data_IF_750187648143
#
_entry.id   IF_750187648143
#
_cell.length_a   1.000
_cell.length_b   1.000
_cell.length_c   1.000
_cell.angle_alpha   90.00
_cell.angle_beta   90.00
_cell.angle_gamma   90.00
#
_symmetry.space_group_name_H-M   'P 1'
#
loop_
_entity.id
_entity.type
_entity.pdbx_description
1 polymer ?
#
# COMPACT_ATOMS: atom_id res chain seq x y z
N UNK A 1 -18.14 -22.29 16.52
CA UNK A 1 -16.67 -22.88 17.05
C UNK A 1 -16.01 -21.22 17.39
N UNK A 2 -15.32 -21.59 18.38
CA UNK A 2 -14.35 -20.39 18.98
C UNK A 2 -13.11 -19.86 17.48
N UNK A 3 -12.58 -19.13 17.54
CA UNK A 3 -11.61 -19.18 16.75
C UNK A 3 -10.63 -19.69 16.70
N UNK A 4 -9.87 -19.72 15.87
CA UNK A 4 -8.52 -20.40 15.61
C UNK A 4 -7.46 -19.30 15.56
N UNK A 5 -6.20 -19.44 16.44
CA UNK A 5 -4.92 -18.58 16.78
C UNK A 5 -3.72 -19.09 16.85
N UNK A 6 -3.12 -18.35 16.20
CA UNK A 6 -1.75 -18.77 15.94
C UNK A 6 -0.81 -17.18 16.13
N UNK A 7 0.42 -17.39 17.17
CA UNK A 7 1.40 -16.21 17.05
C UNK A 7 1.61 -16.59 15.86
N UNK A 8 2.20 -15.49 14.75
CA UNK A 8 3.22 -15.31 13.79
C UNK A 8 4.63 -15.70 13.94
N UNK A 9 5.14 -16.20 13.86
CA UNK A 9 6.65 -16.46 14.15
C UNK A 9 7.55 -17.44 13.18
N UNK A 10 6.87 -17.56 12.04
CA UNK A 10 7.81 -18.54 10.74
C UNK A 10 8.89 -17.70 10.12
N UNK A 11 9.98 -18.32 10.03
CA UNK A 11 10.89 -17.43 8.46
C UNK A 11 10.21 -17.49 7.38
N UNK A 12 10.23 -15.44 7.69
CA UNK A 12 8.97 -15.27 6.58
C UNK A 12 7.80 -14.20 7.02
N UNK A 13 7.74 -14.23 8.20
CA UNK A 13 6.48 -13.59 9.00
C UNK A 13 6.92 -12.14 9.58
N UNK A 14 8.74 -12.09 9.20
CA UNK A 14 9.01 -10.58 9.92
C UNK A 14 9.42 -10.34 8.86
N UNK A 15 9.24 -8.95 7.81
CA UNK A 15 9.41 -8.47 6.53
C UNK A 15 10.32 -7.36 6.77
N UNK A 16 11.57 -7.59 6.10
CA UNK A 16 12.76 -6.43 6.57
C UNK A 16 12.48 -5.69 5.44
N UNK A 17 12.89 -3.95 5.51
CA UNK A 17 12.56 -2.89 4.77
C UNK A 17 14.48 -2.78 4.74
N UNK A 18 15.50 -3.53 3.38
CA UNK A 18 16.74 -3.24 3.59
C UNK A 18 16.84 -2.24 2.72
N UNK A 19 18.00 -1.01 2.95
CA UNK A 19 18.79 -0.02 2.63
C UNK A 19 19.95 -0.48 2.26
N UNK A 20 20.50 -0.39 0.92
CA UNK A 20 22.04 -0.66 0.48
C UNK A 20 22.57 0.82 0.14
N UNK A 21 23.96 0.89 0.53
CA UNK A 21 24.43 1.70 -0.65
C UNK A 21 24.30 2.19 -2.21
N UNK A 22 23.89 1.42 -2.48
CA UNK A 22 23.84 1.44 -4.22
C UNK A 22 22.71 2.88 -4.06
N UNK A 23 23.52 3.46 -4.64
CA UNK A 23 23.20 4.84 -5.20
C UNK A 23 22.84 5.74 -3.78
N UNK A 24 23.47 5.95 -2.94
CA UNK A 24 24.16 7.46 -2.48
C UNK A 24 24.70 8.19 -3.51
N UNK A 25 24.30 8.55 -4.77
CA UNK A 25 24.90 8.89 -5.92
C UNK A 25 25.34 8.48 -7.21
N UNK A 26 24.21 7.65 -8.13
CA UNK A 26 24.54 8.22 -9.31
C UNK A 26 23.74 8.90 -10.12
N UNK A 27 23.20 10.17 -10.19
CA UNK A 27 22.36 11.17 -10.90
C UNK A 27 23.38 10.69 -12.17
N UNK A 28 22.57 10.20 -13.19
CA UNK A 28 22.53 9.65 -14.48
C UNK A 28 21.76 10.70 -15.38
N UNK A 29 22.32 11.87 -15.81
CA UNK A 29 21.54 12.66 -16.84
C UNK A 29 20.83 12.13 -17.48
N UNK A 30 19.49 12.47 -17.69
CA UNK A 30 18.69 13.21 -18.67
C UNK A 30 17.79 14.13 -18.41
N UNK A 31 17.89 15.13 -19.38
CA UNK A 31 18.04 16.66 -19.61
C UNK A 31 16.13 16.70 -19.93
N UNK A 32 15.62 17.87 -19.01
CA UNK A 32 14.90 18.70 -19.27
C UNK A 32 13.70 19.08 -20.21
N UNK A 33 12.59 18.73 -19.67
CA UNK A 33 11.77 20.58 -19.96
C UNK A 33 10.43 20.38 -18.57
N UNK A 34 10.85 21.37 -17.89
CA UNK A 34 10.78 23.27 -18.11
C UNK A 34 9.70 23.79 -18.20
N UNK A 35 9.40 24.20 -16.55
CA UNK A 35 9.03 25.08 -16.55
C UNK A 35 7.54 25.87 -15.73
N UNK A 36 7.28 26.14 -14.36
CA UNK A 36 5.66 27.01 -14.02
C UNK A 36 5.38 26.85 -12.57
N UNK A 37 6.40 27.98 -12.27
CA UNK A 37 5.97 27.39 -10.62
C UNK A 37 4.49 28.56 -10.35
N UNK A 38 4.54 28.46 -9.16
CA UNK A 38 2.93 28.93 -8.27
C UNK A 38 2.80 28.93 -6.72
N UNK A 39 3.30 29.38 -5.82
CA UNK A 39 3.11 29.11 -4.62
C UNK A 39 1.39 29.67 -4.43
N UNK A 40 0.76 28.76 -3.57
CA UNK A 40 -0.13 28.62 -2.89
C UNK A 40 0.17 28.54 -1.43
N UNK A 41 -0.32 29.78 -0.59
CA UNK A 41 0.22 29.50 0.79
C UNK A 41 -1.33 29.90 1.38
N UNK A 42 -1.66 28.16 1.87
CA UNK A 42 -2.74 28.06 2.60
C UNK A 42 -2.86 28.05 3.91
N UNK A 43 -3.79 28.75 5.05
CA UNK A 43 -3.80 29.23 5.94
C UNK A 43 -4.89 29.38 6.86
N UNK A 44 -5.39 27.88 7.15
CA UNK A 44 -6.21 27.63 8.08
C UNK A 44 -5.70 27.48 9.33
N UNK A 45 -6.39 29.03 9.87
CA UNK A 45 -6.17 28.65 11.04
C UNK A 45 -8.08 28.98 11.28
N UNK A 46 -8.32 27.49 12.34
CA UNK A 46 -9.50 27.75 13.12
C UNK A 46 -8.66 27.46 14.77
N UNK A 47 -9.05 27.87 15.59
CA UNK A 47 -8.15 28.03 16.90
C UNK A 47 -9.90 27.91 17.66
N UNK A 48 -9.40 26.88 18.62
CA UNK A 48 -9.41 27.11 20.33
C UNK A 48 -8.53 25.91 20.56
N UNK A 49 -7.48 26.47 21.25
CA UNK A 49 -7.03 26.64 22.67
C UNK A 49 -6.82 25.77 23.32
N UNK A 50 -5.52 25.01 24.27
CA UNK A 50 -4.44 25.52 24.32
C UNK A 50 -3.62 24.96 24.20
N UNK A 51 -2.32 25.39 24.07
CA UNK A 51 -0.57 25.02 24.25
C UNK A 51 -0.02 23.79 25.71
N UNK A 52 -0.44 22.55 24.90
CA UNK A 52 0.76 21.49 25.38
C UNK A 52 0.31 19.73 24.96
N UNK A 53 1.39 19.56 24.07
CA UNK A 53 1.67 18.21 23.75
C UNK A 53 1.21 17.96 22.40
N UNK A 54 1.80 17.45 21.32
CA UNK A 54 1.59 16.77 20.54
C UNK A 54 1.23 14.68 20.86
N UNK A 55 0.61 14.33 21.31
CA UNK A 55 0.59 13.21 22.00
C UNK A 55 -0.79 12.74 22.03
N UNK A 56 -1.90 12.88 20.91
CA UNK A 56 -3.17 11.80 20.64
C UNK A 56 -2.83 11.26 19.30
N UNK A 57 -2.81 10.18 19.39
CA UNK A 57 -2.61 9.21 18.13
C UNK A 57 -3.96 9.39 17.76
N UNK A 58 -4.50 9.10 16.20
CA UNK A 58 -5.59 9.05 15.74
C UNK A 58 -6.92 8.39 15.79
N UNK A 59 -7.75 8.22 15.88
CA UNK A 59 -8.94 6.88 16.27
C UNK A 59 -8.66 5.98 15.42
N UNK A 60 -8.58 4.62 15.80
CA UNK A 60 -8.06 3.61 15.18
C UNK A 60 -6.88 2.97 15.87
N UNK A 61 -5.93 3.68 16.06
CA UNK A 61 -4.19 3.12 17.04
C UNK A 61 -4.06 3.27 18.09
N UNK A 62 -3.74 2.03 18.69
CA UNK A 62 -3.20 2.50 20.53
C UNK A 62 -2.00 2.37 20.29
N UNK A 63 -0.82 3.25 20.38
CA UNK A 63 0.66 2.77 20.64
C UNK A 63 1.02 2.49 21.88
N UNK A 64 2.13 1.42 22.03
CA UNK A 64 2.65 1.12 23.63
C UNK A 64 4.17 1.42 22.54
N UNK A 65 5.17 2.17 23.40
CA UNK A 65 6.53 2.33 23.45
C UNK A 65 7.43 1.35 24.46
N UNK A 66 7.98 -0.04 23.51
CA UNK A 66 8.77 -0.71 24.40
C UNK A 66 10.38 0.03 24.82
N UNK A 67 10.97 0.91 24.04
CA UNK A 67 12.07 1.38 24.42
C UNK A 67 12.08 1.89 26.19
N UNK A 68 13.50 1.60 26.28
CA UNK A 68 13.72 2.09 28.09
C UNK A 68 13.82 3.73 27.57
N UNK A 69 13.85 4.47 28.82
CA UNK A 69 14.06 5.39 29.01
C UNK A 69 15.27 6.07 29.34
N UNK A 70 15.43 7.55 27.60
CA UNK A 70 16.36 7.68 26.83
C UNK A 70 16.68 7.47 26.45
N UNK A 71 16.40 6.41 25.49
CA UNK A 71 16.82 5.48 24.49
C UNK A 71 15.51 5.28 23.11
N UNK A 72 15.72 5.71 21.88
CA UNK A 72 14.56 5.34 20.85
C UNK A 72 13.64 6.26 20.66
N UNK A 73 12.15 5.93 21.11
CA UNK A 73 11.51 6.98 21.51
C UNK A 73 11.32 7.87 22.64
N UNK A 74 11.85 7.22 23.52
CA UNK A 74 12.58 7.64 24.44
C UNK A 74 13.07 8.98 24.82
N UNK A 75 14.17 9.06 23.41
CA UNK A 75 15.25 10.06 23.72
C UNK A 75 15.25 11.58 23.84
N UNK A 76 15.58 11.80 25.11
CA UNK A 76 15.38 13.13 25.54
C UNK A 76 16.08 14.42 24.84
N UNK A 77 17.16 13.92 24.07
CA UNK A 77 18.12 14.91 22.99
C UNK A 77 17.38 15.75 22.28
N UNK A 78 17.81 17.42 21.98
CA UNK A 78 17.06 18.61 22.06
C UNK A 78 17.17 18.32 20.86
N UNK A 79 15.96 18.48 19.87
CA UNK A 79 16.02 18.63 18.10
C UNK A 79 15.34 19.64 17.65
N UNK A 80 15.74 20.46 16.71
CA UNK A 80 15.34 21.46 16.12
C UNK A 80 13.63 20.97 15.34
N UNK A 81 13.16 21.51 15.10
CA UNK A 81 11.54 21.42 14.26
C UNK A 81 12.80 21.02 12.53
N UNK A 82 11.85 20.30 12.11
CA UNK A 82 12.60 19.39 10.52
C UNK A 82 11.39 18.99 9.80
N UNK A 83 11.06 19.69 8.64
CA UNK A 83 10.11 19.66 7.70
C UNK A 83 8.45 19.27 8.35
N UNK A 84 8.25 20.21 9.08
CA UNK A 84 7.00 20.24 9.82
C UNK A 84 6.94 19.53 10.84
N UNK A 85 7.78 19.17 11.21
CA UNK A 85 7.68 18.19 12.36
C UNK A 85 8.26 19.35 13.40
N UNK A 86 7.37 19.62 14.29
CA UNK A 86 7.74 20.85 15.54
C UNK A 86 8.46 20.49 16.93
N UNK A 87 8.04 18.79 16.83
CA UNK A 87 8.61 18.05 18.54
C UNK A 87 10.34 18.59 18.72
N UNK A 88 10.14 18.92 19.58
CA UNK A 88 11.61 19.62 20.74
C UNK A 88 12.65 18.45 21.17
N UNK A 89 12.74 17.27 20.64
CA UNK A 89 13.55 16.46 21.38
C UNK A 89 13.48 14.74 19.99
N UNK A 90 14.42 14.30 19.92
CA UNK A 90 15.28 13.04 18.88
C UNK A 90 13.50 12.25 19.05
N UNK A 91 13.29 11.80 20.60
CA UNK A 91 12.29 10.50 21.15
C UNK A 91 11.13 11.28 20.35
N UNK A 92 10.19 12.08 20.53
CA UNK A 92 9.47 12.93 20.29
C UNK A 92 8.98 13.39 19.14
N UNK A 93 10.19 13.56 18.19
CA UNK A 93 10.08 13.64 17.35
C UNK A 93 9.38 12.41 15.85
N UNK A 94 10.45 11.31 16.87
CA UNK A 94 10.33 10.12 16.02
C UNK A 94 9.04 9.76 16.33
N UNK A 95 8.23 9.70 17.61
CA UNK A 95 7.16 9.66 18.04
C UNK A 95 5.79 10.07 17.22
N UNK A 96 5.88 11.70 16.59
CA UNK A 96 5.03 12.39 15.89
C UNK A 96 5.45 11.44 14.96
N UNK A 97 6.29 11.23 14.18
CA UNK A 97 6.41 9.97 12.49
C UNK A 97 5.67 9.21 12.78
N UNK A 98 5.47 8.83 13.59
CA UNK A 98 4.37 7.47 13.98
C UNK A 98 3.00 7.50 14.04
N UNK A 99 2.67 9.27 14.74
CA UNK A 99 0.80 9.47 14.50
C UNK A 99 1.11 9.40 13.46
N UNK A 100 1.93 10.57 12.39
CA UNK A 100 1.84 11.36 11.33
C UNK A 100 1.57 9.68 10.40
N UNK A 101 2.29 8.76 10.65
CA UNK A 101 1.97 7.30 9.34
C UNK A 101 0.46 6.93 9.96
N UNK A 102 0.64 6.68 11.38
CA UNK A 102 -0.68 5.95 11.61
C UNK A 102 -2.11 7.10 10.91
N UNK A 103 -2.07 8.45 11.23
CA UNK A 103 -3.20 9.06 10.32
C UNK A 103 -3.12 8.86 9.20
N UNK A 104 -2.25 8.82 8.55
CA UNK A 104 -2.00 8.35 6.56
C UNK A 104 -2.84 7.13 6.62
N UNK A 105 -2.51 6.09 7.00
CA UNK A 105 -3.20 4.69 6.97
C UNK A 105 -4.76 5.00 7.90
N UNK A 106 -4.95 5.24 8.46
CA UNK A 106 -6.39 5.21 9.29
C UNK A 106 -7.31 6.63 8.17
N UNK A 107 -6.57 7.33 7.72
CA UNK A 107 -7.60 8.46 6.50
C UNK A 107 -8.14 6.83 5.33
N UNK A 108 -7.34 6.11 5.32
CA UNK A 108 -7.88 5.09 4.11
C UNK A 108 -8.79 4.43 4.55
N UNK A 109 -7.86 3.03 5.56
CA UNK A 109 -8.43 2.04 6.28
C UNK A 109 -9.52 2.23 7.21
N UNK A 110 -11.34 1.73 7.37
CA UNK A 110 -12.11 1.55 7.97
C UNK A 110 -11.78 0.83 8.95
N UNK A 111 -11.23 1.34 10.05
CA UNK A 111 -10.26 0.51 11.25
C UNK A 111 -11.62 0.43 12.47
N UNK A 112 -12.04 -0.67 12.43
CA UNK A 112 -13.87 -0.86 13.43
C UNK A 112 -12.97 -0.86 14.99
N UNK A 113 -11.70 -1.31 15.17
CA UNK A 113 -11.19 -2.08 16.47
C UNK A 113 -9.82 -1.22 16.67
N UNK A 114 -9.32 -0.68 17.25
CA UNK A 114 -7.50 -0.03 17.53
C UNK A 114 -6.81 -1.21 17.49
N UNK A 115 -6.29 -0.27 16.39
CA UNK A 115 -4.74 -1.65 16.21
C UNK A 115 -3.95 -0.93 16.68
N UNK A 116 -3.79 -2.06 17.76
CA UNK A 116 -2.51 -1.93 19.04
C UNK A 116 -1.49 -2.45 18.75
N UNK A 117 -0.55 -1.41 18.29
CA UNK A 117 0.81 -0.84 17.66
C UNK A 117 1.77 -1.15 18.95
N UNK A 118 2.80 -2.23 19.29
CA UNK A 118 3.94 -2.38 19.82
C UNK A 118 5.00 -1.61 19.25
N UNK A 119 6.06 -0.38 19.79
CA UNK A 119 6.82 0.45 18.68
C UNK A 119 7.90 0.47 19.43
N UNK A 120 9.47 0.16 19.15
CA UNK A 120 10.80 -0.09 19.80
C UNK A 120 11.81 0.58 18.70
N UNK A 121 12.69 1.27 18.92
CA UNK A 121 14.40 1.12 18.29
C UNK A 121 15.31 0.05 19.45
N UNK A 122 15.74 -0.60 17.92
CA UNK A 122 16.29 -2.01 18.56
C UNK A 122 17.80 -1.93 17.77
N UNK A 123 18.84 -2.72 17.72
CA UNK A 123 19.90 -3.31 16.86
C UNK A 123 19.79 -4.28 15.82
N UNK A 124 19.13 -3.65 14.55
CA UNK A 124 18.75 -4.21 13.59
C UNK A 124 20.31 -5.05 12.78
N UNK A 125 20.35 -5.67 12.17
CA UNK A 125 21.05 -5.99 11.22
C UNK A 125 21.76 -5.31 10.29
N UNK A 126 23.14 -4.90 9.90
CA UNK A 126 23.62 -3.72 9.68
C UNK A 126 25.32 -4.27 9.04
N UNK A 127 25.70 -3.51 8.51
CA UNK A 127 27.09 -3.64 8.06
C UNK A 127 27.35 -1.94 7.68
N UNK A 128 28.79 -2.20 6.62
CA UNK A 128 28.92 -0.25 6.15
C UNK A 128 28.67 0.49 4.84
N UNK A 129 28.00 -1.00 4.31
CA UNK A 129 26.92 -0.81 3.17
C UNK A 129 25.44 -1.33 3.52
N UNK A 130 25.03 -2.28 4.17
CA UNK A 130 23.49 -2.44 4.27
C UNK A 130 22.95 -2.31 5.58
N UNK A 131 22.00 -2.05 5.98
CA UNK A 131 21.21 -2.05 6.84
C UNK A 131 19.84 -2.31 6.44
N UNK A 132 18.68 -3.32 7.87
CA UNK A 132 17.69 -3.49 7.81
C UNK A 132 17.33 -2.00 8.75
N UNK A 133 16.78 -1.36 7.76
CA UNK A 133 16.16 0.06 8.21
C UNK A 133 14.98 -0.21 9.45
N UNK A 134 14.05 -0.79 9.26
CA UNK A 134 12.96 -1.13 9.92
C UNK A 134 12.45 -2.92 9.54
N UNK A 135 11.63 -3.14 10.82
CA UNK A 135 10.90 -4.56 10.41
C UNK A 135 9.42 -4.61 11.11
N UNK A 136 8.57 -5.36 10.92
CA UNK A 136 7.11 -5.39 11.26
C UNK A 136 6.43 -6.24 10.73
N UNK A 137 5.75 -6.73 12.17
CA UNK A 137 4.62 -7.87 11.43
C UNK A 137 3.49 -8.00 12.56
N UNK A 138 2.65 -8.78 11.80
CA UNK A 138 1.56 -9.17 12.49
C UNK A 138 1.76 -10.18 13.93
N UNK A 139 1.51 -9.77 14.91
CA UNK A 139 1.87 -10.60 16.09
C UNK A 139 1.41 -11.85 16.23
N UNK A 140 0.09 -12.01 15.67
CA UNK A 140 -1.17 -13.03 15.53
C UNK A 140 -1.79 -12.85 14.02
N UNK A 141 -2.08 -14.51 13.54
CA UNK A 141 -3.17 -14.53 13.21
C UNK A 141 -4.24 -15.23 13.39
N UNK A 142 -5.51 -14.98 13.07
CA UNK A 142 -6.82 -15.59 13.39
C UNK A 142 -7.70 -16.07 11.82
N UNK A 143 -8.64 -17.47 12.17
CA UNK A 143 -9.50 -17.94 11.53
C UNK A 143 -10.82 -18.13 11.28
N UNK A 144 -11.78 -18.80 11.11
CA UNK A 144 -13.15 -19.42 11.52
C UNK A 144 -13.77 -18.41 12.83
N UNK A 145 -13.58 -17.04 12.92
CA UNK A 145 -13.90 -15.77 13.73
C UNK A 145 -15.65 -15.19 13.35
N UNK A 146 -16.14 -14.78 14.12
CA UNK A 146 -17.27 -14.64 13.29
C UNK A 146 -17.21 -13.62 12.84
N UNK A 147 -17.76 -13.02 11.66
CA UNK A 147 -17.39 -11.91 9.99
C UNK A 147 -16.36 -12.28 9.21
N UNK A 148 -15.72 -12.95 9.69
CA UNK A 148 -14.64 -14.13 8.85
C UNK A 148 -15.55 -14.10 7.19
N UNK A 149 -14.78 -13.37 6.15
CA UNK A 149 -15.28 -13.60 4.72
C UNK A 149 -15.49 -14.92 3.85
N UNK A 150 -14.12 -15.32 4.55
CA UNK A 150 -13.88 -17.07 3.88
C UNK A 150 -13.25 -17.54 5.25
N UNK A 151 -14.27 -19.11 5.21
CA UNK A 151 -13.71 -20.29 6.43
C UNK A 151 -12.38 -20.95 5.68
N UNK A 152 -11.50 -21.17 7.19
CA UNK A 152 -10.31 -21.66 7.00
C UNK A 152 -9.47 -21.07 6.12
N UNK A 153 -9.56 -19.90 6.40
CA UNK A 153 -8.37 -18.59 5.74
C UNK A 153 -8.14 -18.07 7.01
N UNK A 154 -6.53 -17.80 7.34
CA UNK A 154 -5.84 -16.51 7.88
C UNK A 154 -5.80 -15.13 7.75
N UNK A 155 -6.08 -14.39 9.01
CA UNK A 155 -6.67 -13.25 8.60
C UNK A 155 -5.54 -12.69 9.94
N UNK A 156 -4.71 -11.31 9.04
CA UNK A 156 -3.73 -10.36 10.41
C UNK A 156 -4.53 -9.86 11.16
N UNK A 157 -3.83 -10.07 12.51
CA UNK A 157 -4.64 -9.67 13.97
C UNK A 157 -5.79 -8.49 13.88
N UNK A 158 -4.84 -7.22 13.37
CA UNK A 158 -5.66 -5.75 13.07
C UNK A 158 -7.09 -6.23 11.88
N UNK A 159 -6.90 -6.91 11.09
CA UNK A 159 -7.69 -7.01 9.92
C UNK A 159 -8.93 -7.85 10.40
N UNK A 160 -8.54 -8.92 11.65
CA UNK A 160 -9.54 -10.13 11.94
C UNK A 160 -10.28 -9.39 12.64
N UNK A 161 -9.64 -8.08 13.37
CA UNK A 161 -10.22 -7.55 14.86
C UNK A 161 -11.64 -6.70 14.14
N UNK A 162 -10.70 -6.09 13.18
CA UNK A 162 -12.00 -4.75 12.31
C UNK A 162 -13.24 -5.85 11.65
N UNK A 163 -12.82 -6.83 10.91
CA UNK A 163 -13.95 -7.50 10.09
C UNK A 163 -14.94 -8.53 11.61
N UNK A 164 -14.31 -8.59 12.83
CA UNK A 164 -15.02 -9.30 13.77
C UNK A 164 -15.71 -8.16 14.60
N UNK A 165 -15.21 -6.87 14.55
CA UNK A 165 -15.67 -5.57 15.07
C UNK A 165 -15.57 -5.97 16.39
N UNK A 166 -14.58 -6.81 16.82
CA UNK A 166 -14.41 -7.07 18.27
C UNK A 166 -12.81 -7.14 18.32
N UNK A 167 -11.94 -6.95 19.40
CA UNK A 167 -10.53 -7.55 19.45
C UNK A 167 -10.45 -8.96 20.20
N UNK A 168 -9.89 -9.42 18.88
CA UNK A 168 -10.01 -10.96 19.22
C UNK A 168 -8.64 -11.26 20.10
N UNK A 169 -8.10 -10.92 20.70
CA UNK A 169 -6.92 -11.05 21.09
C UNK A 169 -6.15 -9.48 22.38
N UNK A 170 -7.33 -9.60 23.35
CA UNK A 170 -7.27 -8.51 24.15
C UNK A 170 -5.86 -8.23 24.64
N UNK A 171 -4.97 -9.24 25.23
CA UNK A 171 -3.72 -9.18 26.20
C UNK A 171 -2.53 -9.38 24.87
N UNK A 172 -2.96 -9.41 23.99
CA UNK A 172 -1.52 -9.09 22.87
C UNK A 172 -1.51 -7.50 21.93
N UNK A 173 -0.63 -7.62 21.40
CA UNK A 173 -0.73 -6.48 20.46
C UNK A 173 -0.87 -7.14 19.13
N UNK A 174 -1.36 -5.78 18.43
CA UNK A 174 -1.45 -6.64 16.62
C UNK A 174 -0.62 -6.08 15.80
N UNK A 175 0.10 -5.56 16.26
CA UNK A 175 1.85 -5.25 15.20
C UNK A 175 2.79 -5.15 16.09
N UNK A 176 3.94 -5.37 15.83
CA UNK A 176 5.26 -5.07 16.52
C UNK A 176 5.99 -4.36 15.11
N UNK A 177 6.21 -3.63 15.33
CA UNK A 177 7.31 -2.42 14.57
C UNK A 177 8.91 -2.35 14.83
N UNK A 178 9.83 -2.40 14.88
CA UNK A 178 11.26 -2.81 15.09
C UNK A 178 12.19 -1.67 14.50
N UNK A 179 12.64 -0.66 14.67
CA UNK A 179 13.40 0.04 14.03
C UNK A 179 14.76 0.08 14.03
N UNK A 180 15.86 0.52 13.50
CA UNK A 180 17.17 0.22 13.47
C UNK A 180 17.69 1.75 14.15
N UNK A 181 18.28 1.41 15.76
CA UNK A 181 18.75 2.27 16.39
C UNK A 181 20.33 2.45 16.30
N UNK A 182 21.04 1.43 15.74
CA UNK A 182 22.29 1.39 15.52
C UNK A 182 22.78 2.62 13.97
N UNK A 183 21.54 2.71 13.23
CA UNK A 183 21.81 3.41 12.38
C UNK A 183 22.69 4.54 12.42
N UNK A 184 23.55 4.22 11.34
CA UNK A 184 24.91 5.83 11.11
C UNK A 184 26.38 5.87 12.27
N UNK A 185 26.06 4.63 12.87
CA UNK A 185 27.04 4.34 14.34
C UNK A 185 28.38 3.28 13.01
N UNK A 186 29.56 3.41 13.98
CA UNK A 186 30.61 2.60 12.60
C UNK A 186 30.09 1.72 13.07
N UNK A 187 30.27 0.97 11.61
CA UNK A 187 29.53 -0.50 11.32
C UNK A 187 28.18 -0.73 10.88
N UNK A 188 27.24 0.45 11.02
CA UNK A 188 26.49 0.50 10.57
C UNK A 188 26.02 2.10 9.37
N UNK A 189 26.25 1.57 8.10
CA UNK A 189 26.26 3.25 7.31
C UNK A 189 26.33 3.99 7.80
N UNK A 190 27.77 4.13 8.34
CA UNK A 190 28.78 5.36 9.12
C UNK A 190 28.07 6.71 8.74
N UNK A 191 27.29 7.30 9.48
CA UNK A 191 27.44 8.21 8.89
C UNK A 191 25.98 8.71 8.35
N UNK A 192 24.99 7.85 8.25
CA UNK A 192 23.44 8.14 7.90
C UNK A 192 22.75 8.51 8.83
N UNK A 193 21.89 9.49 8.49
CA UNK A 193 20.75 9.40 10.13
C UNK A 193 19.43 8.91 9.28
N UNK A 194 18.93 8.78 10.25
CA UNK A 194 16.55 9.04 9.84
C UNK A 194 16.62 10.53 9.81
N UNK A 195 15.67 10.94 8.71
CA UNK A 195 14.99 12.40 8.85
C UNK A 195 13.73 12.08 9.53
N UNK A 196 13.00 13.16 10.34
CA UNK A 196 12.16 13.22 10.90
C UNK A 196 10.76 14.39 10.32
N UNK A 197 10.81 14.86 9.34
CA UNK A 197 10.07 15.53 8.52
C UNK A 197 8.80 14.67 8.06
N UNK A 198 7.87 15.25 7.64
CA UNK A 198 6.61 15.17 7.28
C UNK A 198 6.38 15.44 5.53
N UNK A 199 7.37 15.91 5.39
CA UNK A 199 7.39 16.98 3.87
C UNK A 199 8.14 16.16 2.49
N UNK A 200 8.79 15.07 3.26
CA UNK A 200 9.57 13.84 2.53
C UNK A 200 10.95 14.30 1.80
N UNK A 201 12.04 15.09 2.53
CA UNK A 201 12.86 15.74 1.72
C UNK A 201 13.82 15.94 2.67
N UNK A 202 13.88 14.65 2.69
CA UNK A 202 15.68 13.72 3.33
C UNK A 202 16.35 14.11 2.29
N UNK A 203 17.50 14.63 3.28
CA UNK A 203 18.78 14.90 2.47
C UNK A 203 19.21 13.76 2.48
N UNK A 204 20.51 13.91 1.90
CA UNK A 204 21.24 13.19 0.78
C UNK A 204 22.04 11.80 1.88
N UNK A 205 22.28 12.11 2.81
CA UNK A 205 22.75 10.86 3.91
C UNK A 205 21.43 10.81 4.82
N UNK A 206 20.16 10.72 4.67
CA UNK A 206 19.03 10.31 5.39
C UNK A 206 18.45 9.80 5.14
N UNK A 207 17.81 9.18 6.16
CA UNK A 207 16.43 8.02 5.35
C UNK A 207 15.23 8.47 5.97
N UNK A 208 14.23 8.65 5.30
CA UNK A 208 13.20 9.06 5.74
C UNK A 208 12.19 7.89 6.71
N UNK A 209 12.58 8.85 8.06
CA UNK A 209 11.77 7.80 8.85
C UNK A 209 9.99 7.38 8.00
N UNK A 210 9.69 8.71 8.24
CA UNK A 210 7.95 8.19 7.73
C UNK A 210 7.40 7.29 6.40
N UNK A 211 8.29 7.16 5.70
CA UNK A 211 8.56 5.88 4.53
C UNK A 211 8.43 5.05 5.07
N UNK A 212 9.82 4.65 5.83
CA UNK A 212 10.12 3.54 6.47
C UNK A 212 8.99 2.65 7.62
N UNK A 213 8.25 3.70 8.17
CA UNK A 213 6.98 3.60 9.14
C UNK A 213 5.75 3.20 8.48
N UNK A 214 5.62 3.69 7.41
CA UNK A 214 4.57 3.39 6.05
C UNK A 214 4.66 2.13 6.32
N UNK A 215 5.60 1.82 5.34
CA UNK A 215 5.68 0.81 5.01
C UNK A 215 5.79 -0.67 6.12
N UNK A 216 6.26 -0.27 6.94
CA UNK A 216 6.48 -1.58 7.96
C UNK A 216 5.28 -1.47 8.57
N UNK A 217 4.13 -0.71 8.44
CA UNK A 217 3.12 -0.74 9.14
C UNK A 217 2.09 -1.62 8.19
N UNK A 218 2.41 -1.46 6.24
CA UNK A 218 1.80 -2.02 5.67
C UNK A 218 1.59 -3.64 5.89
N UNK A 219 3.62 -4.20 6.45
CA UNK A 219 3.32 -5.23 6.61
C UNK A 219 2.20 -5.85 7.83
N UNK A 220 2.58 -4.99 8.95
CA UNK A 220 1.73 -5.38 9.74
C UNK A 220 0.25 -5.59 9.79
N UNK A 221 -0.44 -4.39 9.03
CA UNK A 221 -1.64 -4.59 8.38
C UNK A 221 -1.97 -5.82 7.28
N UNK A 222 -1.26 -6.63 6.58
CA UNK A 222 -1.09 -7.65 6.20
C UNK A 222 -0.41 -7.87 5.07
N UNK A 223 0.22 -6.64 4.61
CA UNK A 223 1.22 -7.45 3.15
C UNK A 223 2.36 -7.63 3.74
N UNK A 224 1.88 -9.38 3.84
CA UNK A 224 2.86 -10.15 4.29
C UNK A 224 2.50 -11.50 4.30
N UNK A 225 3.53 -12.40 3.39
CA UNK A 225 3.34 -13.88 3.13
C UNK A 225 3.28 -14.76 4.70
N UNK A 226 2.63 -15.42 4.62
CA UNK A 226 2.58 -16.70 5.28
C UNK A 226 3.12 -17.82 5.27
N UNK A 227 3.44 -18.19 3.97
CA UNK A 227 3.72 -19.07 3.73
C UNK A 227 5.85 -19.10 4.24
N UNK A 228 6.07 -20.93 4.64
CA UNK A 228 6.94 -21.28 4.76
C UNK A 228 7.66 -20.88 3.30
N UNK A 229 8.73 -19.78 3.02
CA UNK A 229 9.50 -19.62 1.95
C UNK A 229 10.44 -20.53 1.87
N UNK A 230 11.20 -21.51 2.32
CA UNK A 230 11.90 -22.47 2.08
C UNK A 230 11.42 -23.76 1.48
N UNK A 231 10.07 -24.17 2.11
CA UNK A 231 9.15 -25.43 2.07
C UNK A 231 7.48 -25.48 0.65
N UNK A 232 7.33 -23.70 0.79
CA UNK A 232 6.53 -23.32 0.34
C UNK A 232 5.50 -23.87 0.75
N UNK A 233 5.14 -24.48 2.24
CA UNK A 233 4.51 -24.72 2.90
C UNK A 233 3.37 -23.74 3.24
N UNK A 234 1.80 -23.94 3.33
CA UNK A 234 1.41 -22.82 3.89
C UNK A 234 0.77 -23.17 5.29
N UNK A 235 0.74 -21.92 6.46
CA UNK A 235 0.55 -21.94 7.65
C UNK A 235 -0.58 -23.29 8.41
N UNK A 236 0.17 -24.09 9.01
CA UNK A 236 -0.36 -25.41 9.24
C UNK A 236 -1.68 -25.70 8.12
N UNK A 237 -1.56 -25.74 7.30
CA UNK A 237 -2.10 -25.72 5.95
C UNK A 237 -3.03 -25.73 5.36
N UNK A 238 -3.27 -24.09 5.90
CA UNK A 238 -4.24 -23.51 5.30
C UNK A 238 -3.91 -21.82 5.06
N UNK A 239 -4.51 -21.37 3.72
CA UNK A 239 -4.78 -20.18 2.61
C UNK A 239 -4.78 -19.22 3.80
N UNK A 240 -4.00 -18.05 3.62
CA UNK A 240 -4.38 -16.35 4.09
C UNK A 240 -4.57 -15.44 2.56
N UNK A 241 -5.07 -14.64 3.51
CA UNK A 241 -5.68 -13.31 2.59
C UNK A 241 -4.53 -12.96 1.89
N UNK A 242 -3.33 -12.82 2.00
CA UNK A 242 -2.20 -12.40 1.25
C UNK A 242 -2.45 -13.50 -0.06
N UNK A 243 -1.71 -14.81 0.38
CA UNK A 243 -1.64 -15.89 -0.54
C UNK A 243 -2.71 -15.88 -1.37
N UNK A 244 -3.86 -15.91 -1.16
CA UNK A 244 -5.48 -15.94 -1.87
C UNK A 244 -4.50 -15.34 -3.53
N UNK A 245 -4.08 -14.06 -3.59
CA UNK A 245 -3.67 -12.96 -4.56
C UNK A 245 -2.79 -13.74 -5.06
N UNK A 246 -1.82 -14.62 -4.78
CA UNK A 246 -0.56 -14.76 -5.51
C UNK A 246 -0.92 -15.96 -6.50
N UNK A 247 -0.34 -15.70 -7.62
CA UNK A 247 -0.07 -16.62 -9.10
C UNK A 247 1.26 -17.11 -9.05
N UNK A 248 1.94 -18.04 -9.68
CA UNK A 248 3.14 -18.22 -10.26
C UNK A 248 3.53 -17.46 -11.67
N UNK A 249 4.05 -17.99 -12.21
CA UNK A 249 4.80 -17.09 -14.16
C UNK A 249 3.61 -17.56 -15.28
N UNK A 250 2.81 -18.77 -14.62
CA UNK A 250 1.88 -19.28 -15.32
C UNK A 250 0.40 -18.59 -14.92
N UNK A 251 0.32 -18.12 -14.14
CA UNK A 251 -1.23 -17.42 -13.51
C UNK A 251 -1.82 -18.30 -13.05
N UNK A 252 -1.40 -19.29 -12.74
CA UNK A 252 -2.26 -20.84 -11.31
C UNK A 252 -2.24 -20.14 -10.11
N UNK A 253 -2.98 -19.65 -9.92
CA UNK A 253 -3.10 -19.53 -8.05
C UNK A 253 -2.83 -20.21 -7.06
N UNK A 254 -1.53 -19.51 -6.08
CA UNK A 254 -1.15 -20.11 -5.27
C UNK A 254 -1.77 -21.73 -4.23
N UNK A 255 -2.74 -21.25 -4.28
CA UNK A 255 -4.25 -22.37 -3.99
C UNK A 255 -3.97 -23.73 -4.37
N UNK A 256 -3.90 -23.64 -5.90
CA UNK A 256 -3.64 -24.71 -6.54
C UNK A 256 -2.29 -25.49 -6.73
N UNK A 257 -1.20 -25.02 -6.00
CA UNK A 257 0.13 -25.48 -6.42
C UNK A 257 0.12 -26.34 -4.94
N UNK A 258 1.53 -27.32 -5.36
CA UNK A 258 1.61 -27.94 -4.27
C UNK A 258 2.84 -27.19 -3.40
N UNK A 259 3.09 -27.43 -2.17
CA UNK A 259 4.32 -26.93 -1.70
C UNK A 259 5.40 -26.75 -2.64
N UNK A 260 5.98 -28.02 -3.07
CA UNK A 260 7.14 -27.47 -4.08
C UNK A 260 6.87 -26.65 -5.32
N UNK A 261 5.35 -26.47 -5.73
CA UNK A 261 5.57 -25.70 -6.81
C UNK A 261 5.31 -24.09 -6.32
N UNK A 262 4.99 -23.62 -4.65
CA UNK A 262 4.94 -22.47 -4.43
C UNK A 262 6.27 -22.04 -4.43
N UNK A 263 7.15 -23.03 -3.51
CA UNK A 263 8.63 -22.94 -3.72
C UNK A 263 9.91 -22.50 -4.69
N UNK A 264 9.50 -23.08 -5.50
CA UNK A 264 9.97 -23.12 -6.99
C UNK A 264 9.36 -21.80 -7.66
N UNK A 265 8.33 -21.37 -7.28
CA UNK A 265 7.56 -20.22 -7.84
C UNK A 265 8.33 -18.87 -7.10
N UNK A 266 8.41 -19.11 -5.56
CA UNK A 266 9.10 -17.80 -4.55
C UNK A 266 10.27 -17.58 -5.51
N UNK A 267 11.06 -18.23 -5.87
CA UNK A 267 12.77 -18.11 -6.79
C UNK A 267 12.52 -17.64 -8.21
N UNK A 268 11.30 -17.66 -8.99
CA UNK A 268 11.46 -17.41 -10.27
C UNK A 268 11.13 -16.37 -10.62
N UNK A 269 9.43 -16.24 -10.61
CA UNK A 269 8.32 -15.33 -10.71
C UNK A 269 7.10 -15.44 -9.73
N UNK A 270 6.68 -14.42 -8.95
CA UNK A 270 5.23 -14.67 -8.79
C UNK A 270 4.65 -13.15 -9.14
N UNK A 271 3.46 -12.89 -8.85
CA UNK A 271 2.67 -12.23 -9.38
C UNK A 271 1.50 -11.81 -8.27
N UNK A 272 1.37 -10.54 -8.10
CA UNK A 272 -0.56 -10.57 -7.32
C UNK A 272 -1.49 -10.13 -8.84
N UNK A 273 -2.17 -11.20 -8.68
CA UNK A 273 -3.54 -10.91 -9.71
C UNK A 273 -4.64 -10.84 -8.95
N UNK A 274 -4.90 -10.58 -7.99
CA UNK A 274 -6.35 -9.85 -7.19
C UNK A 274 -6.92 -8.43 -7.80
N UNK A 275 -8.10 -8.36 -7.71
CA UNK A 275 -8.94 -7.49 -8.77
C UNK A 275 -8.88 -6.20 -8.38
N UNK A 276 -8.37 -5.25 -7.13
CA UNK A 276 -8.34 -4.18 -6.67
C UNK A 276 -7.04 -3.62 -7.31
N UNK A 277 -5.48 -4.53 -7.13
CA UNK A 277 -4.44 -4.09 -7.53
C UNK A 277 -4.59 -3.98 -9.09
N UNK A 278 -5.57 -5.02 -9.99
CA UNK A 278 -5.81 -5.62 -11.33
C UNK A 278 -6.46 -4.14 -12.25
N UNK A 279 -7.06 -2.83 -10.88
CA UNK A 279 -8.23 -2.20 -11.42
C UNK A 279 -6.99 -0.83 -11.55
N UNK A 280 -6.09 -0.78 -10.57
CA UNK A 280 -5.22 0.43 -10.17
C UNK A 280 -4.04 0.29 -11.08
N UNK A 281 -3.88 -0.83 -11.71
CA UNK A 281 -2.50 -1.31 -12.85
C UNK A 281 -2.27 0.15 -13.81
N UNK A 282 -3.31 0.82 -14.01
CA UNK A 282 -3.28 1.80 -15.30
C UNK A 282 -2.60 2.77 -14.59
N UNK A 283 -2.19 3.10 -13.01
CA UNK A 283 -1.47 3.60 -12.72
C UNK A 283 0.43 4.00 -12.88
N UNK A 284 0.58 2.39 -13.18
CA UNK A 284 1.55 2.18 -13.47
C UNK A 284 2.52 2.95 -14.91
N UNK A 285 3.12 3.52 -15.18
CA UNK A 285 4.25 3.60 -16.32
C UNK A 285 4.50 2.20 -16.73
N UNK A 286 5.27 1.65 -15.89
CA UNK A 286 5.83 -0.05 -16.17
C UNK A 286 5.68 -0.60 -15.06
N UNK A 287 5.81 -2.56 -15.34
CA UNK A 287 5.75 -3.53 -14.46
C UNK A 287 5.09 -4.08 -14.60
N UNK A 288 3.82 -3.61 -14.87
CA UNK A 288 2.24 -5.14 -14.83
C UNK A 288 2.47 -6.08 -15.98
N UNK A 289 2.01 -7.17 -15.77
CA UNK A 289 2.18 -8.39 -16.43
C UNK A 289 0.60 -8.96 -16.82
N UNK A 290 0.74 -9.54 -18.16
CA UNK A 290 -0.83 -9.73 -18.55
C UNK A 290 -0.48 -11.21 -19.01
N UNK A 291 -1.59 -12.28 -18.73
CA UNK A 291 -2.09 -13.20 -19.75
C UNK A 291 -3.92 -12.92 -19.96
N UNK A 292 -3.86 -13.46 -21.27
CA UNK A 292 -5.50 -13.38 -21.26
C UNK A 292 -5.97 -11.95 -20.74
N UNK A 293 -6.91 -12.15 -20.27
CA UNK A 293 -7.64 -11.12 -19.47
C UNK A 293 -7.45 -10.58 -18.04
N UNK A 294 -6.06 -11.35 -17.73
CA UNK A 294 -5.94 -11.14 -16.55
C UNK A 294 -4.51 -10.09 -16.55
N UNK A 295 -4.39 -9.38 -15.81
CA UNK A 295 -3.40 -8.46 -15.79
C UNK A 295 -3.09 -8.12 -14.04
N UNK A 296 -1.65 -8.54 -13.90
CA UNK A 296 -1.24 -8.74 -12.40
C UNK A 296 0.36 -8.22 -12.38
N UNK A 297 0.48 -7.55 -10.89
CA UNK A 297 1.77 -7.26 -10.87
C UNK A 297 2.77 -7.99 -10.33
N UNK A 298 3.87 -7.85 -10.62
CA UNK A 298 4.93 -8.78 -10.07
C UNK A 298 5.59 -8.11 -9.16
N UNK A 299 5.85 -9.23 -7.78
CA UNK A 299 6.15 -9.33 -6.57
C UNK A 299 7.51 -9.65 -6.66
N UNK A 300 8.06 -9.45 -5.27
CA UNK A 300 9.52 -9.74 -5.42
C UNK A 300 10.29 -10.80 -4.64
N UNK A 301 10.63 -11.53 -6.16
CA UNK A 301 10.80 -12.61 -5.97
C UNK A 301 12.59 -12.99 -6.31
N UNK A 302 13.38 -12.76 -5.79
CA UNK A 302 14.43 -12.79 -6.07
C UNK A 302 15.35 -14.15 -6.49
N UNK A 303 16.35 -14.81 -7.27
CA UNK A 303 16.72 -16.01 -7.89
C UNK A 303 17.11 -16.65 -6.42
N UNK A 304 17.64 -15.68 -5.24
CA UNK A 304 18.24 -16.61 -3.89
C UNK A 304 17.47 -15.92 -2.94
N UNK A 305 16.63 -17.21 -2.27
CA UNK A 305 15.77 -16.30 -1.17
C UNK A 305 16.39 -15.44 -0.35
N UNK A 306 15.43 -14.41 0.19
CA UNK A 306 16.08 -12.89 0.60
C UNK A 306 15.09 -13.42 2.02
N UNK A 307 15.46 -13.74 3.32
CA UNK A 307 14.55 -13.60 4.12
C UNK A 307 13.76 -12.47 4.67
N UNK A 308 12.03 -12.44 4.94
CA UNK A 308 11.50 -11.58 4.93
C UNK A 308 11.21 -10.81 3.80
N UNK A 309 12.13 -10.70 3.19
CA UNK A 309 11.97 -9.70 1.64
C UNK A 309 11.16 -10.46 0.96
N UNK A 310 11.47 -12.39 0.28
CA UNK A 310 10.47 -12.31 -0.93
C UNK A 310 9.52 -12.49 -0.31
N UNK A 311 8.48 -12.90 -1.61
CA UNK A 311 7.17 -12.60 -1.59
C UNK A 311 6.02 -11.34 -0.98
N UNK A 312 6.58 -11.04 0.10
CA UNK A 312 6.23 -9.60 0.68
C UNK A 312 6.17 -8.37 0.49
N UNK A 313 6.88 -8.03 -0.88
CA UNK A 313 7.57 -6.96 -1.62
C UNK A 313 6.83 -6.74 -2.93
N UNK A 314 6.51 -5.82 -3.40
CA UNK A 314 6.17 -5.17 -4.82
C UNK A 314 7.67 -5.75 -5.43
N UNK A 315 7.57 -5.52 -6.88
CA UNK A 315 8.85 -6.09 -7.37
C UNK A 315 9.52 -4.70 -7.40
N UNK A 316 11.14 -4.19 -7.38
CA UNK A 316 11.53 -3.21 -7.53
C UNK A 316 11.79 -2.80 -9.08
N UNK A 317 11.03 -3.52 -10.37
CA UNK A 317 10.69 -3.13 -11.49
C UNK A 317 9.98 -2.48 -11.90
N UNK A 318 8.85 -1.68 -10.50
CA UNK A 318 7.66 -1.08 -10.95
C UNK A 318 7.95 0.20 -11.23
N UNK A 319 7.45 1.15 -12.00
CA UNK A 319 7.57 2.67 -11.99
C UNK A 319 6.12 3.17 -12.35
N UNK A 320 6.04 3.96 -11.66
CA UNK A 320 6.83 4.72 -10.35
C UNK A 320 7.08 3.65 -9.22
N UNK A 321 7.60 4.25 -8.36
CA UNK A 321 8.61 3.05 -7.64
C UNK A 321 7.38 3.65 -6.12
N UNK A 322 6.68 1.80 -5.90
CA UNK A 322 5.81 1.98 -4.55
C UNK A 322 6.27 2.00 -3.22
N UNK A 323 4.96 1.96 -2.39
CA UNK A 323 5.26 2.09 -1.30
C UNK A 323 6.01 0.62 -0.52
N UNK A 324 5.43 -0.35 -1.23
CA UNK A 324 5.68 -1.99 -0.43
C UNK A 324 7.18 -2.49 -1.33
N UNK A 325 8.21 -1.53 -2.34
CA UNK A 325 9.36 -2.35 -2.62
C UNK A 325 10.59 -2.42 -1.50
N UNK A 326 11.31 -3.42 -1.98
CA UNK A 326 12.01 -3.16 -0.73
C UNK A 326 13.77 -2.69 -0.50
N UNK A 327 13.80 -1.84 -1.54
CA UNK A 327 14.87 -0.61 -1.98
C UNK A 327 14.79 0.11 -2.30
N UNK A 328 13.68 0.75 -1.85
CA UNK A 328 12.83 2.09 -2.56
C UNK A 328 14.05 3.14 -2.27
N UNK A 329 14.63 3.96 -3.64
CA UNK A 329 15.21 5.30 -3.46
C UNK A 329 14.54 6.68 -2.74
N UNK A 330 14.32 6.78 -1.99
CA UNK A 330 13.35 7.46 -1.42
C UNK A 330 12.39 8.95 -1.64
N UNK A 331 13.47 9.18 -2.42
CA UNK A 331 12.65 10.57 -3.36
C UNK A 331 11.65 10.13 -4.47
N UNK A 332 10.42 10.43 -4.68
CA UNK A 332 9.65 9.54 -5.79
C UNK A 332 8.60 9.16 -5.73
N UNK A 333 8.64 8.25 -4.44
CA UNK A 333 7.55 7.26 -4.29
C UNK A 333 6.48 7.28 -3.76
N UNK A 334 5.14 7.03 -4.72
CA UNK A 334 3.99 6.92 -4.17
C UNK A 334 3.32 6.61 -2.80
N UNK A 335 3.34 7.60 -2.52
CA UNK A 335 2.57 7.12 -0.91
C UNK A 335 1.15 6.46 -0.95
N UNK A 336 0.50 5.32 -0.26
CA UNK A 336 -0.35 4.91 -0.66
C UNK A 336 -1.37 5.16 -1.49
N UNK A 337 0.08 4.49 -3.31
CA UNK A 337 -0.85 4.40 -4.38
C UNK A 337 -1.92 3.69 -4.27
N UNK A 338 -2.55 3.44 -5.68
CA UNK A 338 -3.94 2.82 -6.18
C UNK A 338 -3.08 1.13 -6.04
N UNK A 339 -2.04 0.95 -6.23
CA UNK A 339 -1.60 -0.79 -5.65
C UNK A 339 -1.37 -0.88 -4.10
N UNK A 340 -1.12 -0.06 -3.40
CA UNK A 340 -0.90 -0.08 -1.86
C UNK A 340 -2.14 -0.29 -1.50
N UNK A 341 -2.98 0.56 -2.14
CA UNK A 341 -4.56 0.70 -1.72
C UNK A 341 -5.31 -0.37 -1.74
N UNK A 342 -5.17 -0.88 -3.58
CA UNK A 342 -5.55 -1.88 -3.95
C UNK A 342 -5.08 -3.29 -3.52
N UNK A 343 -3.50 -3.72 -3.05
CA UNK A 343 -3.63 -4.76 -2.14
C UNK A 343 -4.15 -4.67 -0.73
N UNK A 344 -4.90 -3.95 -0.04
CA UNK A 344 -5.12 -3.87 1.22
C UNK A 344 -7.06 -4.36 0.69
N UNK A 345 -7.82 -3.83 -0.08
CA UNK A 345 -9.00 -4.15 -0.63
C UNK A 345 -9.03 -6.12 -0.97
N UNK A 346 -7.90 -6.34 -1.34
CA UNK A 346 -8.10 -8.03 -2.23
C UNK A 346 -7.89 -8.75 -0.89
N UNK A 347 -7.41 -8.29 0.19
CA UNK A 347 -6.94 -8.95 0.98
C UNK A 347 -8.44 -8.72 2.56
N UNK A 348 -9.31 -7.88 1.93
CA UNK A 348 -10.52 -7.93 2.57
C UNK A 348 -10.58 -6.50 3.52
N UNK A 349 -9.59 -5.99 3.19
CA UNK A 349 -9.55 -4.31 4.42
C UNK A 349 -10.70 -3.47 3.85
N UNK A 350 -11.60 -3.35 4.85
CA UNK A 350 -13.01 -2.33 4.44
C UNK A 350 -12.19 -1.08 4.39
N UNK A 351 -12.36 -0.31 3.40
CA UNK A 351 -12.00 1.17 3.35
C UNK A 351 -12.95 2.23 3.84
N UNK A 352 -12.62 3.24 4.55
CA UNK A 352 -13.33 4.34 5.14
C UNK A 352 -13.71 5.11 3.68
N UNK A 353 -15.24 4.78 3.96
CA UNK A 353 -16.07 5.70 2.95
C UNK A 353 -16.31 7.15 3.44
N UNK A 354 -15.35 7.94 3.44
CA UNK A 354 -14.94 9.30 3.57
C UNK A 354 -14.27 9.82 2.16
N UNK A 355 -14.60 11.18 1.60
CA UNK A 355 -13.48 12.21 1.02
C UNK A 355 -12.78 12.64 1.66
N UNK A 356 -12.09 12.48 1.11
CA UNK A 356 -10.66 13.09 1.92
C UNK A 356 -10.38 14.23 1.76
N UNK A 357 -9.96 14.29 0.85
CA UNK A 357 -9.77 15.99 0.25
C UNK A 357 -11.00 16.78 0.05
N UNK A 358 -12.09 16.26 0.06
CA UNK A 358 -13.86 17.00 0.40
C UNK A 358 -14.07 17.37 -1.27
N UNK A 359 -13.75 16.72 -2.42
CA UNK A 359 -13.76 17.06 -3.71
C UNK A 359 -15.09 16.36 -4.21
N UNK A 360 -15.60 15.87 -3.70
CA UNK A 360 -16.86 14.88 -3.77
C UNK A 360 -16.94 13.37 -4.39
N UNK A 361 -15.56 12.86 -4.40
CA UNK A 361 -15.14 11.49 -4.91
C UNK A 361 -14.76 10.84 -3.43
N UNK A 362 -15.22 9.40 -3.17
CA UNK A 362 -14.84 8.85 -1.78
C UNK A 362 -13.31 7.71 -1.85
N UNK A 363 -12.80 7.78 -1.13
CA UNK A 363 -11.64 7.11 -1.14
C UNK A 363 -11.62 5.76 -1.83
N UNK A 364 -12.34 5.42 -1.51
CA UNK A 364 -12.80 3.55 -2.69
C UNK A 364 -12.67 3.78 -3.54
N UNK A 365 -13.91 5.02 -4.52
CA UNK A 365 -14.13 5.13 -5.45
C UNK A 365 -12.99 5.49 -5.92
N UNK A 366 -12.05 6.15 -5.37
CA UNK A 366 -10.78 7.23 -5.98
C UNK A 366 -9.37 6.06 -6.64
N UNK A 367 -9.42 5.38 -5.17
CA UNK A 367 -8.49 3.99 -5.24
C UNK A 367 -9.24 2.95 -6.51
N UNK A 368 -9.99 2.84 -6.63
CA UNK A 368 -10.51 1.51 -7.65
C UNK A 368 -10.34 2.28 -9.09
N UNK A 369 -10.67 3.35 -9.33
CA UNK A 369 -10.61 4.55 -10.91
C UNK A 369 -9.24 4.80 -10.83
N UNK A 370 -8.28 4.98 -9.95
CA UNK A 370 -6.64 4.87 -10.05
C UNK A 370 -6.94 6.63 -10.05
N UNK A 371 -7.42 7.24 -9.01
CA UNK A 371 -7.33 8.59 -9.10
C UNK A 371 -6.59 8.73 -7.37
N UNK A 372 -6.82 10.02 -6.78
CA UNK A 372 -5.81 10.17 -5.54
C UNK A 372 -6.80 10.35 -4.67
N UNK A 373 -7.02 10.11 -3.29
CA UNK A 373 -7.50 10.39 -2.02
C UNK A 373 -7.44 11.31 -1.04
N UNK A 374 -6.00 12.07 -1.61
CA UNK A 374 -5.49 13.23 -1.30
C UNK A 374 -5.12 14.36 -2.42
N UNK A 375 -5.79 14.51 -3.06
CA UNK A 375 -5.77 15.83 -4.49
C UNK A 375 -6.81 16.08 -4.91
N UNK A 376 -7.93 16.93 -4.49
CA UNK A 376 -8.98 17.34 -5.05
C UNK A 376 -8.87 17.23 -6.48
N UNK A 377 -9.31 16.34 -7.39
CA UNK A 377 -8.97 15.90 -8.50
C UNK A 377 -10.20 15.62 -9.69
N UNK A 378 -11.16 15.17 -8.86
CA UNK A 378 -13.13 15.58 -8.75
C UNK A 378 -13.01 16.30 -10.53
N UNK A 379 -12.12 17.52 -10.69
CA UNK A 379 -12.39 17.89 -11.85
C UNK A 379 -11.67 17.92 -12.83
N UNK A 380 -10.68 17.01 -12.80
CA UNK A 380 -9.26 16.34 -13.98
C UNK A 380 -10.26 15.46 -14.47
N UNK A 381 -9.37 14.93 -15.73
CA UNK A 381 -9.94 13.82 -16.61
C UNK A 381 -8.60 12.82 -16.60
N UNK A 382 -8.82 11.71 -16.06
CA UNK A 382 -7.81 11.26 -15.52
C UNK A 382 -7.34 10.43 -16.67
N UNK A 383 -7.87 9.80 -17.67
CA UNK A 383 -7.74 8.94 -18.67
C UNK A 383 -7.45 9.89 -20.04
N UNK A 384 -7.89 10.90 -20.14
CA UNK A 384 -8.10 12.01 -21.26
C UNK A 384 -9.19 11.38 -22.17
N UNK A 385 -10.26 10.79 -21.91
CA UNK A 385 -11.31 11.02 -22.88
C UNK A 385 -12.58 11.70 -22.98
N UNK A 386 -12.27 13.20 -22.09
CA UNK A 386 -13.02 14.39 -21.90
C UNK A 386 -14.46 14.20 -20.76
N UNK A 387 -14.42 12.95 -19.70
CA UNK A 387 -15.45 13.09 -19.11
C UNK A 387 -14.47 13.33 -17.41
N UNK A 388 -14.79 14.74 -17.04
CA UNK A 388 -14.19 14.35 -15.20
C UNK A 388 -14.29 13.55 -14.45
N UNK A 389 -13.20 13.22 -13.49
CA UNK A 389 -13.50 11.72 -12.63
C UNK A 389 -15.13 11.82 -11.89
N UNK A 390 -15.51 13.07 -11.71
CA UNK A 390 -16.55 12.98 -11.24
C UNK A 390 -18.04 13.29 -11.94
N UNK A 391 -17.89 13.02 -13.21
CA UNK A 391 -18.73 13.00 -14.17
C UNK A 391 -18.38 11.23 -14.43
N UNK A 392 -17.37 10.67 -14.68
CA UNK A 392 -17.00 9.28 -14.68
C UNK A 392 -17.89 8.46 -13.38
N UNK A 393 -17.79 9.10 -12.28
CA UNK A 393 -18.43 8.62 -11.05
C UNK A 393 -20.05 8.51 -11.38
N UNK A 394 -20.36 9.63 -12.08
CA UNK A 394 -21.79 9.90 -12.20
C UNK A 394 -22.75 9.01 -13.28
N UNK A 395 -21.72 8.07 -14.25
CA UNK A 395 -22.00 7.72 -15.26
C UNK A 395 -21.94 6.06 -15.15
N UNK A 396 -20.89 6.11 -14.14
CA UNK A 396 -20.31 4.62 -13.35
C UNK A 396 -19.48 4.02 -14.79
N UNK A 397 -18.58 4.60 -15.44
CA UNK A 397 -17.43 4.33 -16.08
C UNK A 397 -16.20 4.75 -15.10
N UNK A 398 -14.66 4.31 -15.65
CA UNK A 398 -13.76 4.68 -14.82
C UNK A 398 -13.18 5.34 -15.26
N UNK A 399 -12.53 6.13 -14.45
CA UNK A 399 -11.61 7.33 -14.20
C UNK A 399 -10.33 7.00 -14.74
N UNK A 400 -9.65 5.63 -14.80
CA UNK A 400 -8.63 5.61 -15.29
C UNK A 400 -8.46 4.39 -16.82
N UNK A 401 -9.53 4.47 -17.25
CA UNK A 401 -9.71 4.27 -18.85
C UNK A 401 -11.00 4.85 -19.49
N UNK A 402 -10.41 5.25 -20.71
CA UNK A 402 -11.39 5.84 -21.49
C UNK A 402 -12.13 5.15 -22.27
N UNK A 403 -11.84 3.63 -22.28
CA UNK A 403 -12.94 2.76 -22.90
C UNK A 403 -13.19 2.06 -21.64
N UNK A 404 -14.34 1.94 -21.02
CA UNK A 404 -14.75 1.56 -19.80
C UNK A 404 -15.19 -0.17 -19.87
N UNK A 405 -16.01 -1.09 -20.99
CA UNK A 405 -16.43 -1.71 -21.51
C UNK A 405 -15.33 -2.76 -22.44
N UNK A 406 -14.44 -1.58 -23.23
CA UNK A 406 -13.23 -2.08 -24.05
C UNK A 406 -13.78 -2.71 -25.70
N UNK A 407 -14.83 -2.12 -26.32
CA UNK A 407 -15.68 -2.38 -27.04
C UNK A 407 -14.86 -1.38 -28.47
N UNK A 408 -13.91 -0.84 -28.06
CA UNK A 408 -12.84 0.84 -28.80
C UNK A 408 -13.68 1.16 -29.22
N UNK A 409 -14.52 2.27 -28.52
CA UNK A 409 -15.29 3.51 -28.22
C UNK A 409 -15.07 4.08 -27.12
N UNK A 410 -14.58 5.18 -27.31
CA UNK A 410 -14.33 6.01 -25.62
C UNK A 410 -15.94 6.47 -24.54
N UNK A 411 -15.55 6.40 -23.64
CA UNK A 411 -16.72 6.36 -22.62
C UNK A 411 -17.49 7.93 -23.42
N UNK A 412 -16.91 8.86 -23.38
CA UNK A 412 -17.47 10.00 -24.01
C UNK A 412 -18.41 9.90 -25.40
N UNK A 413 -17.58 9.62 -25.87
CA UNK A 413 -18.06 9.27 -27.37
C UNK A 413 -19.24 8.36 -27.18
N UNK A 414 -19.59 7.36 -26.67
CA UNK A 414 -20.59 6.75 -26.25
C UNK A 414 -21.43 7.26 -25.72
N UNK A 415 -21.37 8.33 -24.64
CA UNK A 415 -22.44 9.01 -24.04
C UNK A 415 -22.86 10.57 -24.89
N UNK A 416 -21.77 11.21 -25.40
CA UNK A 416 -22.82 12.24 -25.91
C UNK A 416 -22.62 12.14 -27.73
N UNK A 417 -21.88 10.82 -28.19
CA UNK A 417 -22.20 10.98 -29.96
C UNK A 417 -23.34 9.95 -30.05
N UNK A 418 -23.17 8.82 -29.55
CA UNK A 418 -23.51 7.65 -30.42
C UNK A 418 -24.98 7.37 -29.15
N UNK A 419 -25.01 7.55 -28.36
CA UNK A 419 -26.37 7.83 -26.92
C UNK A 419 -26.16 5.98 -26.92
N UNK A 420 -25.14 5.23 -26.59
CA UNK A 420 -25.15 4.01 -26.56
C UNK A 420 -24.22 4.03 -24.67
N UNK A 421 -24.81 2.77 -24.36
CA UNK A 421 -24.47 2.96 -22.63
C UNK A 421 -22.88 1.80 -22.55
N UNK A 422 -22.17 2.82 -21.69
CA UNK A 422 -20.21 2.61 -21.97
C UNK A 422 -19.69 2.11 -20.80
N UNK A 423 -20.68 0.78 -20.27
CA UNK A 423 -20.55 -0.33 -19.55
C UNK A 423 -21.00 -1.27 -20.22
N UNK A 424 -21.56 -1.49 -21.52
CA UNK A 424 -21.71 -2.43 -22.08
C UNK A 424 -21.24 -2.47 -23.69
N UNK A 425 -20.32 -3.23 -23.80
CA UNK A 425 -19.96 -3.27 -25.31
C UNK A 425 -20.76 -4.08 -26.25
N UNK A 426 -21.90 -4.09 -25.48
CA UNK A 426 -22.97 -4.38 -27.10
C UNK A 426 -24.48 -3.83 -25.93
N UNK A 427 -25.23 -2.38 -26.45
CA UNK A 427 -25.49 -1.80 -25.95
C UNK A 427 -27.57 -2.46 -25.65
N UNK A 428 -27.67 -3.28 -26.79
CA UNK A 428 -28.94 -3.58 -27.04
C UNK A 428 -29.27 -5.01 -27.14
N UNK A 429 -28.02 -5.54 -26.96
CA UNK A 429 -28.00 -7.22 -26.97
C UNK A 429 -28.17 -7.60 -27.77
N UNK A 430 -28.42 -7.39 -29.14
CA UNK A 430 -28.79 -8.00 -30.31
C UNK A 430 -27.23 -8.84 -31.06
N UNK A 431 -26.12 -8.87 -30.46
CA UNK A 431 -25.00 -9.78 -30.56
C UNK A 431 -24.04 -8.71 -31.41
N UNK A 432 -24.07 -7.86 -31.90
CA UNK A 432 -23.05 -6.50 -32.86
C UNK A 432 -22.98 -6.04 -31.43
N UNK A 433 -21.63 -5.82 -31.71
CA UNK A 433 -20.65 -4.57 -30.40
C UNK A 433 -20.75 -3.31 -30.98
N UNK A 434 -21.45 -2.35 -30.01
CA UNK A 434 -21.30 -1.13 -30.94
C UNK A 434 -21.06 -0.37 -31.84
N UNK A 435 -19.21 -0.61 -31.25
CA UNK A 435 -18.60 -0.24 -32.82
C UNK A 435 -18.51 -0.43 -33.89
N UNK A 436 -18.93 -2.46 -33.53
CA UNK A 436 -19.66 -2.25 -35.14
C UNK A 436 -20.71 -2.69 -36.09
N UNK A 437 -22.15 -1.97 -35.19
CA UNK A 437 -23.38 -1.36 -35.37
C UNK A 437 -22.99 -0.51 -36.44
N UNK A 438 -21.95 0.07 -36.51
CA UNK A 438 -21.86 1.25 -37.39
C UNK A 438 -21.63 1.30 -38.91
N UNK A 439 -21.21 -0.04 -38.83
CA UNK A 439 -21.09 -0.86 -40.66
C UNK A 439 -22.26 -1.50 -40.71
N UNK A 440 -23.36 -1.94 -39.91
CA UNK A 440 -24.37 -2.46 -40.54
C UNK A 440 -25.70 -1.57 -40.20
N UNK A 441 -25.56 -0.68 -42.03
CA UNK A 441 -26.34 0.51 -42.12
C UNK A 441 -27.65 -0.81 -43.02
N UNK A 442 -28.63 -0.99 -42.13
CA UNK A 442 -29.49 -1.92 -42.95
C UNK A 442 -30.98 -2.43 -41.85
N UNK A 443 -30.98 -1.87 -40.98
CA UNK A 443 -32.40 -1.57 -40.42
C UNK A 443 -32.69 -0.84 -39.13
N UNK A 444 -33.93 -0.31 -38.74
CA UNK A 444 -33.95 0.51 -37.63
C UNK A 444 -34.04 -0.69 -36.88
N UNK A 445 -33.85 -0.26 -35.40
CA UNK A 445 -34.03 0.88 -34.36
C UNK A 445 -33.09 0.41 -33.24
N UNK A 446 -32.68 1.69 -32.72
CA UNK A 446 -32.67 2.27 -31.25
C UNK A 446 -31.12 2.42 -30.79
N UNK A 447 -30.43 3.16 -31.50
CA UNK A 447 -29.59 4.31 -30.18
C UNK A 447 -30.26 4.76 -29.34
#
# INVERSE_FOLDING_TARGET
>A
MPPSKQTVNTAGSRSYCRQGLTLLGLCLLVSACGGGGGGGSDNDTNSNGSASGLAGFPDGFSVTVSDAPGTGFNDPTPAAPVGGNTADSVGAQRLAVISEATRIWAAVLDIRVDVALDISFEALECDNTSAVVGVASPVSVFRNFRGAPKNDTWYVSALANTLAGVDLGPDERDIEAVFNGSLGTPGCLGGANFYYGFDRNAGFNQIDLLHIVLHELGHGLGFISLIDINTGGLLNGFNDTFTDNLRDAGFVPYSALSNSQRQAAITSQTVWGGAAVSAGIDTLDFGAVSAGAVTAVPMFTPATLDEGSSLSHWAGTLAPEELMEPNTPQLGVRLLSALDIGSMLDMAWPLRDADQDGDGLSNEWEVLNGTNPRVADADQDGDGDTLSNAQELGFGTAANRADSDGDQIDDATELHRYNTDPIKADTDGDGVPDNLERYSSGGAAGL
#
